data_IF_681797417844
#
_entry.id   IF_681797417844
#
_cell.length_a   1.000
_cell.length_b   1.000
_cell.length_c   1.000
_cell.angle_alpha   90.00
_cell.angle_beta   90.00
_cell.angle_gamma   90.00
#
_symmetry.space_group_name_H-M   'P 1'
#
loop_
_entity.id
_entity.type
_entity.pdbx_description
1 polymer ?
#
# COMPACT_ATOMS: atom_id res chain seq x y z
N UNK A 1 12.95 -0.63 12.43
CA UNK A 1 11.75 -0.58 12.44
C UNK A 1 11.96 1.61 13.20
N UNK A 2 10.90 2.35 12.33
CA UNK A 2 11.27 3.57 12.25
C UNK A 2 9.81 3.88 13.24
N UNK A 3 10.15 4.94 14.25
CA UNK A 3 8.41 5.21 14.83
C UNK A 3 7.92 6.02 13.63
N UNK A 4 6.09 6.00 13.82
CA UNK A 4 5.65 6.75 12.80
C UNK A 4 6.03 8.07 12.25
N UNK A 5 5.33 8.88 13.60
CA UNK A 5 5.57 10.31 13.44
C UNK A 5 7.16 10.20 12.90
N UNK A 6 8.06 10.01 13.31
CA UNK A 6 9.71 10.56 12.99
C UNK A 6 9.68 10.24 11.28
N UNK A 7 8.82 8.92 10.80
CA UNK A 7 8.97 8.76 9.70
C UNK A 7 7.91 9.51 8.60
N UNK A 8 6.73 9.80 9.18
CA UNK A 8 5.75 10.92 8.72
C UNK A 8 7.02 12.16 8.53
N UNK A 9 7.37 12.78 9.32
CA UNK A 9 8.14 13.75 9.28
C UNK A 9 9.26 14.06 7.95
N UNK A 10 10.45 13.07 8.14
CA UNK A 10 11.24 12.17 6.82
C UNK A 10 10.01 12.80 5.79
N UNK A 11 9.05 11.96 5.31
CA UNK A 11 8.52 12.01 3.91
C UNK A 11 8.23 13.65 3.93
N UNK A 12 7.64 14.34 4.79
CA UNK A 12 7.18 15.63 4.39
C UNK A 12 8.92 16.70 3.59
N UNK A 13 9.89 16.62 4.64
CA UNK A 13 11.13 16.84 4.46
C UNK A 13 11.44 16.53 3.43
N UNK A 14 11.52 15.49 2.80
CA UNK A 14 11.78 14.85 1.46
C UNK A 14 10.62 15.38 0.12
N UNK A 15 9.93 15.29 0.64
CA UNK A 15 8.85 16.32 -0.31
C UNK A 15 8.77 17.96 -0.75
N UNK A 16 9.08 18.38 0.38
CA UNK A 16 9.72 19.29 0.40
C UNK A 16 10.64 19.86 -0.55
N UNK A 17 11.79 18.89 -0.33
CA UNK A 17 13.05 18.78 -0.87
C UNK A 17 12.88 18.51 -2.78
N UNK A 18 11.77 17.51 -2.74
CA UNK A 18 11.45 17.00 -3.99
C UNK A 18 10.77 18.37 -4.71
N UNK A 19 9.88 18.60 -4.19
CA UNK A 19 9.32 20.31 -4.98
C UNK A 19 10.42 21.73 -5.25
N UNK A 20 11.74 21.52 -4.72
CA UNK A 20 12.53 22.01 -4.32
C UNK A 20 13.50 21.63 -5.54
N UNK A 21 13.03 20.26 -6.27
CA UNK A 21 13.77 20.09 -7.42
C UNK A 21 15.37 18.55 -7.49
N UNK A 22 15.03 18.08 -5.60
CA UNK A 22 15.84 17.00 -5.26
C UNK A 22 14.81 15.63 -6.21
N UNK A 23 15.99 14.62 -5.99
CA UNK A 23 15.60 13.30 -7.28
C UNK A 23 13.98 12.70 -5.46
N UNK A 24 13.83 11.88 -6.70
CA UNK A 24 12.78 11.05 -6.09
C UNK A 24 13.18 10.07 -5.24
N UNK A 25 12.79 9.67 -4.13
CA UNK A 25 13.11 8.58 -2.93
C UNK A 25 11.77 7.54 -2.74
N UNK A 26 12.39 6.81 -2.60
CA UNK A 26 11.78 5.79 -2.26
C UNK A 26 12.25 4.91 -0.58
N UNK A 27 11.26 5.20 0.53
CA UNK A 27 11.59 5.04 1.80
C UNK A 27 11.15 3.35 2.14
N UNK A 28 11.68 2.34 2.39
CA UNK A 28 11.17 1.12 2.51
C UNK A 28 11.44 0.56 4.51
N UNK A 29 10.51 0.67 5.11
CA UNK A 29 10.97 0.50 6.63
C UNK A 29 9.66 -0.59 6.80
N UNK A 30 9.90 -0.34 8.53
CA UNK A 30 9.15 -0.83 9.45
C UNK A 30 8.78 -0.35 10.59
N UNK A 31 7.23 -0.42 11.13
CA UNK A 31 6.90 0.51 12.51
C UNK A 31 6.47 -0.57 13.46
N UNK A 32 6.86 0.38 14.72
CA UNK A 32 6.44 -0.09 15.99
C UNK A 32 4.88 -0.40 15.91
N UNK A 33 4.18 -1.27 16.53
CA UNK A 33 2.70 -1.27 16.65
C UNK A 33 2.04 -0.04 16.82
N UNK A 34 0.98 0.24 15.91
CA UNK A 34 0.61 1.31 15.41
C UNK A 34 -0.84 1.57 14.56
N UNK A 35 -1.59 2.37 14.89
CA UNK A 35 -3.16 2.15 14.20
C UNK A 35 -2.81 3.69 13.57
N UNK A 36 -2.73 3.74 11.78
CA UNK A 36 -2.93 4.70 11.53
C UNK A 36 -4.38 4.88 10.70
N UNK A 37 -5.20 5.95 11.19
CA UNK A 37 -6.48 6.94 10.55
C UNK A 37 -6.22 7.84 9.35
N UNK A 38 -7.09 7.29 8.44
CA UNK A 38 -6.80 7.92 7.38
C UNK A 38 -7.98 9.19 7.22
N UNK A 39 -7.83 9.93 6.27
CA UNK A 39 -9.26 10.66 6.11
C UNK A 39 -10.34 10.40 6.32
N UNK A 40 -10.71 9.47 6.00
CA UNK A 40 -12.37 8.50 5.74
C UNK A 40 -12.29 7.93 6.82
N UNK A 41 -11.77 7.59 7.87
CA UNK A 41 -12.03 6.96 9.50
C UNK A 41 -13.13 7.18 10.08
N UNK A 42 -13.93 6.33 10.48
CA UNK A 42 -15.04 7.08 11.48
C UNK A 42 -14.31 6.63 12.65
N UNK A 43 -15.41 7.47 14.10
CA UNK A 43 -15.11 6.90 15.45
C UNK A 43 -15.48 6.00 15.67
N UNK A 44 -16.08 5.03 14.90
CA UNK A 44 -16.50 3.65 15.82
C UNK A 44 -15.27 2.36 15.16
N UNK A 45 -14.55 3.01 13.96
CA UNK A 45 -13.78 1.85 13.52
C UNK A 45 -12.47 2.51 14.05
N UNK A 46 -11.96 2.68 14.83
CA UNK A 46 -11.26 2.85 15.80
C UNK A 46 -10.85 1.99 16.77
N UNK A 47 -9.58 1.52 17.43
CA UNK A 47 -9.54 0.14 18.34
C UNK A 47 -9.88 0.21 19.56
N UNK A 48 -9.84 -0.03 20.48
CA UNK A 48 -10.46 -0.37 21.61
C UNK A 48 -9.58 -0.86 22.33
N UNK A 49 -8.19 -1.58 22.21
CA UNK A 49 -7.62 -2.36 22.48
C UNK A 49 -6.09 -1.39 23.50
N UNK A 50 -5.91 0.09 23.22
CA UNK A 50 -5.03 0.70 23.79
C UNK A 50 -3.66 1.09 22.57
N UNK A 51 -3.90 0.19 21.74
CA UNK A 51 -2.69 0.28 20.70
C UNK A 51 -2.64 2.42 19.96
N UNK A 52 -1.61 2.77 19.98
CA UNK A 52 -1.51 4.09 19.55
C UNK A 52 -2.15 4.39 18.30
N UNK A 53 -2.92 4.89 18.07
CA UNK A 53 -3.54 5.58 16.80
C UNK A 53 -3.39 6.81 16.40
N UNK A 54 -2.73 7.51 15.18
CA UNK A 54 -2.34 8.34 14.70
C UNK A 54 -3.19 8.64 13.75
N UNK A 55 -3.98 10.06 13.42
CA UNK A 55 -4.44 10.80 13.24
C UNK A 55 -3.55 11.22 11.48
N UNK A 56 -4.26 11.03 9.93
CA UNK A 56 -3.04 10.77 9.12
C UNK A 56 -3.88 11.55 7.87
N UNK A 57 -3.11 12.42 6.94
CA UNK A 57 -3.97 12.83 6.01
C UNK A 57 -3.51 12.30 4.45
N UNK A 58 -4.08 10.66 4.70
CA UNK A 58 -3.45 9.67 3.87
C UNK A 58 -5.04 9.50 3.51
N UNK A 59 -5.40 9.15 2.04
CA UNK A 59 -6.65 8.53 1.19
C UNK A 59 -6.77 7.30 2.21
N UNK A 60 -7.86 6.66 2.25
CA UNK A 60 -8.83 5.60 3.25
C UNK A 60 -8.89 6.09 4.43
N UNK A 61 -9.03 4.67 5.19
CA UNK A 61 -10.20 4.45 6.47
C UNK A 61 -8.64 4.03 7.25
N UNK A 62 -8.64 3.86 8.54
CA UNK A 62 -8.18 3.06 9.42
C UNK A 62 -7.28 1.74 9.08
N UNK A 63 -5.80 1.88 9.33
CA UNK A 63 -5.21 0.43 8.99
C UNK A 63 -4.39 0.23 10.14
N UNK A 64 -3.80 -0.76 10.33
CA UNK A 64 -2.35 -1.19 11.00
C UNK A 64 -0.74 -1.61 10.11
N UNK A 65 -0.02 -0.90 11.38
CA UNK A 65 1.46 -1.45 11.36
C UNK A 65 2.02 -1.82 12.30
N UNK A 66 3.29 -2.19 11.65
CA UNK A 66 3.58 -3.21 12.78
C UNK A 66 4.70 -4.30 12.23
N UNK A 67 5.63 -5.03 13.17
CA UNK A 67 6.42 -6.20 12.86
C UNK A 67 5.90 -7.04 11.63
N UNK A 68 7.14 -7.42 10.84
CA UNK A 68 6.76 -8.04 9.66
C UNK A 68 5.61 -7.71 8.85
N UNK A 69 5.19 -6.02 8.40
CA UNK A 69 5.12 -5.60 7.35
C UNK A 69 5.79 -4.62 6.82
N UNK A 70 6.44 -4.67 5.54
CA UNK A 70 7.28 -3.81 4.30
C UNK A 70 6.33 -2.32 4.33
N UNK A 71 6.47 -1.32 4.80
CA UNK A 71 6.06 0.06 4.30
C UNK A 71 6.64 0.53 3.24
N UNK A 72 5.95 0.82 2.70
CA UNK A 72 6.89 1.76 1.72
C UNK A 72 6.16 2.91 1.06
N UNK A 73 6.85 3.91 0.97
CA UNK A 73 6.55 5.40 0.67
C UNK A 73 7.44 6.17 -0.46
N UNK A 74 6.69 6.15 -1.14
CA UNK A 74 7.34 6.80 -2.94
C UNK A 74 7.23 8.41 -2.56
N UNK A 75 8.32 8.77 -2.72
CA UNK A 75 8.22 10.42 -2.45
C UNK A 75 8.73 11.22 -3.74
N UNK A 76 7.62 10.84 -4.89
CA UNK A 76 7.81 11.24 -6.37
C UNK A 76 7.29 12.54 -6.63
N UNK A 77 7.92 13.11 -7.65
CA UNK A 77 7.00 13.88 -8.47
C UNK A 77 5.93 13.48 -9.22
N UNK A 78 4.92 13.92 -9.43
CA UNK A 78 3.90 12.96 -10.81
C UNK A 78 4.10 14.26 -11.65
N UNK A 79 4.20 13.41 -13.10
CA UNK A 79 4.11 14.88 -14.23
C UNK A 79 2.22 14.88 -14.44
N UNK A 80 2.29 16.34 -15.06
CA UNK A 80 0.87 16.66 -15.11
C UNK A 80 0.90 16.16 -16.85
N UNK A 81 -0.81 15.86 -16.70
CA UNK A 81 -2.09 15.99 -15.75
C UNK A 81 -1.76 14.96 -14.76
N UNK A 82 -2.43 15.29 -13.41
CA UNK A 82 -2.11 14.49 -12.63
C UNK A 82 -2.67 13.50 -12.60
N UNK A 83 -2.41 12.11 -12.88
CA UNK A 83 -3.28 10.38 -12.36
C UNK A 83 -2.77 9.97 -11.35
N UNK A 84 -3.35 10.25 -10.22
CA UNK A 84 -3.85 9.71 -8.90
C UNK A 84 -3.77 8.32 -9.07
N UNK A 85 -4.83 7.99 -9.53
CA UNK A 85 -5.89 6.70 -9.92
C UNK A 85 -4.65 5.99 -10.60
N UNK A 86 -3.70 6.17 -11.94
CA UNK A 86 -2.65 5.81 -12.43
C UNK A 86 -1.33 5.25 -11.66
N UNK A 87 -1.28 6.41 -10.60
CA UNK A 87 -0.05 5.80 -9.79
C UNK A 87 -0.07 4.88 -8.75
N UNK A 88 -1.76 5.10 -8.38
CA UNK A 88 -1.81 3.97 -7.19
C UNK A 88 -1.90 2.43 -7.96
N UNK A 89 -2.60 2.42 -9.13
CA UNK A 89 -2.17 1.26 -10.02
C UNK A 89 -1.07 0.68 -10.27
N UNK A 90 0.12 1.37 -10.67
CA UNK A 90 1.02 1.25 -10.85
C UNK A 90 2.18 0.45 -9.34
N UNK A 91 1.39 1.54 -7.86
CA UNK A 91 2.28 0.22 -6.95
C UNK A 91 1.69 -0.51 -6.59
N UNK A 92 -0.03 -0.80 -7.39
CA UNK A 92 -0.55 -2.19 -6.59
C UNK A 92 -0.27 -3.35 -8.03
N UNK A 93 0.42 -2.96 -9.30
CA UNK A 93 1.43 -3.43 -10.14
C UNK A 93 2.79 -4.47 -9.66
N UNK A 94 3.11 -3.18 -9.19
CA UNK A 94 4.77 -3.75 -8.07
C UNK A 94 4.23 -5.11 -7.84
N UNK A 95 3.32 -4.54 -6.48
CA UNK A 95 3.09 -5.76 -5.39
C UNK A 95 2.64 -6.62 -5.86
N UNK A 96 1.53 -6.83 -6.63
CA UNK A 96 1.10 -7.85 -7.79
C UNK A 96 2.36 -9.02 -8.36
N UNK A 97 3.24 -8.54 -8.74
CA UNK A 97 4.59 -8.99 -9.32
C UNK A 97 5.29 -9.46 -8.07
N UNK A 98 5.62 -8.81 -6.91
CA UNK A 98 5.95 -9.26 -5.77
C UNK A 98 5.48 -10.71 -4.98
N UNK A 99 3.93 -10.93 -5.16
CA UNK A 99 3.12 -11.73 -4.44
C UNK A 99 3.28 -12.80 -5.32
N UNK A 100 3.50 -12.59 -6.69
CA UNK A 100 3.28 -13.85 -7.62
C UNK A 100 4.77 -14.08 -7.52
N UNK A 101 6.33 -13.69 -7.52
CA UNK A 101 7.71 -13.81 -8.12
C UNK A 101 7.75 -15.04 -6.10
N UNK A 102 6.83 -14.57 -5.02
CA UNK A 102 6.54 -15.60 -4.03
C UNK A 102 5.98 -16.86 -4.59
N UNK A 103 5.21 -17.07 -5.35
CA UNK A 103 4.00 -17.81 -5.42
C UNK A 103 2.64 -17.74 -4.97
N UNK A 104 2.52 -16.52 -4.40
CA UNK A 104 0.91 -15.61 -4.41
C UNK A 104 0.45 -15.16 -5.38
N UNK A 105 -0.69 -15.87 -5.86
CA UNK A 105 -1.58 -15.51 -6.75
C UNK A 105 -2.53 -13.93 -6.66
N UNK A 106 -2.29 -12.99 -6.81
CA UNK A 106 -3.16 -11.81 -6.26
C UNK A 106 -3.57 -10.91 -7.53
N UNK A 107 -4.86 -10.23 -7.03
CA UNK A 107 -5.33 -9.19 -7.88
C UNK A 107 -5.72 -7.81 -7.47
N UNK A 108 -6.17 -7.21 -8.27
CA UNK A 108 -7.25 -6.08 -8.00
C UNK A 108 -8.24 -6.21 -7.55
N UNK A 109 -9.19 -5.40 -6.62
CA UNK A 109 -10.48 -5.61 -6.93
C UNK A 109 -11.18 -4.13 -7.00
N UNK A 110 -12.11 -4.01 -8.25
CA UNK A 110 -12.92 -3.20 -8.41
C UNK A 110 -13.52 -2.25 -7.00
N UNK A 111 -13.03 -0.69 -7.12
CA UNK A 111 -13.10 0.13 -6.08
C UNK A 111 -12.77 -0.05 -5.14
N UNK A 112 -11.78 -0.92 -4.54
CA UNK A 112 -10.95 -1.46 -3.29
C UNK A 112 -9.44 -1.16 -3.88
N UNK A 113 -8.73 -0.28 -3.41
CA UNK A 113 -6.91 0.27 -3.37
C UNK A 113 -6.53 -0.89 -2.62
N UNK A 114 -5.45 -1.19 -3.64
CA UNK A 114 -4.88 -2.62 -2.80
C UNK A 114 -4.42 -4.21 -3.07
N UNK A 115 -4.05 -4.62 -3.22
CA UNK A 115 -4.18 -6.11 -3.59
C UNK A 115 -4.26 -7.36 -2.86
N UNK A 116 -4.65 -7.84 -2.92
CA UNK A 116 -5.79 -9.12 -2.90
C UNK A 116 -5.75 -10.46 -3.27
N UNK A 117 -5.77 -11.14 -2.60
CA UNK A 117 -5.58 -12.57 -3.18
C UNK A 117 -7.15 -13.13 -2.95
N UNK A 118 -7.37 -14.08 -4.11
CA UNK A 118 -8.53 -13.92 -4.59
C UNK A 118 -9.45 -15.34 -3.55
N UNK A 119 -10.85 -14.57 -3.54
CA UNK A 119 -11.72 -15.47 -2.53
C UNK A 119 -11.65 -16.99 -3.53
N UNK A 120 -12.50 -17.83 -2.69
CA UNK A 120 -13.23 -19.23 -3.85
C UNK A 120 -12.95 -20.17 -2.87
N UNK A 121 -13.35 -21.57 -2.86
CA UNK A 121 -14.46 -22.75 -1.92
C UNK A 121 -14.78 -21.93 -0.33
N UNK A 122 -15.49 -21.31 -0.34
CA UNK A 122 -16.19 -20.49 0.53
C UNK A 122 -15.40 -19.54 1.44
N UNK A 123 -14.79 -19.06 0.95
CA UNK A 123 -13.37 -17.94 1.69
C UNK A 123 -13.62 -16.56 0.76
N UNK A 124 -13.53 -15.55 1.85
CA UNK A 124 -13.49 -14.27 1.06
C UNK A 124 -12.59 -14.05 0.70
N UNK A 125 -12.82 -12.98 -0.08
CA UNK A 125 -11.28 -12.14 -0.85
C UNK A 125 -10.21 -11.61 0.62
N UNK A 126 -9.14 -11.56 0.28
CA UNK A 126 -8.29 -11.73 1.56
C UNK A 126 -7.22 -10.19 1.08
N UNK A 127 -7.32 -8.89 2.02
CA UNK A 127 -5.91 -8.06 1.56
C UNK A 127 -4.76 -8.48 1.87
N UNK A 128 -3.64 -7.91 0.96
CA UNK A 128 -2.03 -8.74 1.24
C UNK A 128 -1.26 -7.76 1.46
N UNK A 129 -1.90 -6.66 0.95
CA UNK A 129 -0.93 -5.21 1.01
C UNK A 129 -2.43 -3.80 0.20
N UNK A 130 -1.70 -3.27 1.67
CA UNK A 130 -2.76 -1.58 1.52
C UNK A 130 -1.93 -0.74 0.77
N UNK A 131 -3.18 0.05 0.08
CA UNK A 131 -2.31 1.22 -0.55
C UNK A 131 -3.19 2.25 -0.49
N UNK A 132 -2.26 3.22 0.29
CA UNK A 132 -2.87 4.80 0.51
C UNK A 132 -2.42 6.11 0.68
N UNK A 133 -2.19 6.78 -0.13
CA UNK A 133 -1.97 7.76 -0.25
C UNK A 133 -2.27 9.51 -0.65
N UNK A 134 -1.29 10.24 -0.41
CA UNK A 134 -1.72 11.70 -0.75
C UNK A 134 -0.52 12.23 -1.95
N UNK A 135 -1.19 13.13 -2.22
CA UNK A 135 -0.58 14.03 -3.41
C UNK A 135 -0.84 15.64 -3.14
N UNK A 136 0.15 16.21 -2.83
CA UNK A 136 0.10 17.76 -2.98
C UNK A 136 1.66 17.90 -3.46
N UNK A 137 1.42 19.47 -4.38
CA UNK A 137 1.79 19.88 -5.13
C UNK A 137 2.85 19.55 -5.83
N UNK A 138 1.88 18.17 -7.09
CA UNK A 138 2.59 17.29 -7.16
C UNK A 138 3.22 16.18 -7.28
N UNK A 139 3.12 16.36 -5.37
CA UNK A 139 4.63 14.84 -5.03
C UNK A 139 3.57 14.51 -4.31
N UNK A 140 4.46 12.97 -4.18
CA UNK A 140 3.35 12.38 -3.08
C UNK A 140 3.91 11.65 -1.72
N UNK A 141 3.10 11.70 -1.17
CA UNK A 141 3.40 10.95 0.33
C UNK A 141 2.36 9.98 0.73
N UNK A 142 2.82 9.40 1.78
CA UNK A 142 2.74 8.15 2.03
C UNK A 142 2.29 6.72 1.25
N UNK A 143 2.28 5.60 0.87
CA UNK A 143 2.22 4.77 0.04
C UNK A 143 1.59 3.83 0.49
N UNK A 144 2.47 2.22 0.45
CA UNK A 144 1.51 1.07 0.78
C UNK A 144 2.31 0.46 1.68
N UNK A 145 1.40 -0.71 2.01
CA UNK A 145 2.07 -1.36 3.00
C UNK A 145 1.61 -3.42 2.62
N UNK A 146 2.56 -4.09 2.83
CA UNK A 146 2.60 -5.27 2.52
C UNK A 146 2.85 -6.12 3.56
N UNK A 147 1.83 -6.85 4.11
CA UNK A 147 1.94 -7.86 5.04
C UNK A 147 2.78 -9.32 4.10
N UNK A 148 3.47 -9.45 5.01
CA UNK A 148 4.95 -10.58 4.84
C UNK A 148 4.82 -11.34 6.11
N UNK A 149 4.81 -11.52 7.12
CA UNK A 149 5.18 -12.13 8.54
C UNK A 149 4.17 -12.01 9.40
N UNK A 150 3.78 -10.21 9.33
CA UNK A 150 3.17 -9.79 10.42
C UNK A 150 1.84 -10.20 11.06
N UNK A 151 1.81 -10.06 12.24
CA UNK A 151 0.38 -10.81 13.20
C UNK A 151 -0.38 -9.90 12.84
N UNK A 152 -1.46 -10.62 12.40
CA UNK A 152 -3.02 -10.44 11.62
C UNK A 152 -3.93 -10.18 12.69
N UNK A 153 -3.52 -10.91 13.87
CA UNK A 153 -4.92 -10.40 15.28
C UNK A 153 -4.78 -8.88 15.27
N UNK A 154 -4.28 -8.34 14.84
CA UNK A 154 -4.12 -6.85 15.20
C UNK A 154 -5.28 -5.75 14.54
N UNK A 155 -5.65 -6.53 13.06
CA UNK A 155 -6.50 -6.01 12.34
C UNK A 155 -7.91 -6.39 12.66
N UNK A 156 -8.03 -7.94 13.52
CA UNK A 156 -9.34 -7.93 14.45
C UNK A 156 -9.62 -6.48 15.47
N UNK A 157 -8.73 -5.48 15.30
CA UNK A 157 -9.74 -4.56 16.40
C UNK A 157 -10.05 -3.07 15.63
N UNK A 158 -9.88 -3.27 14.31
CA UNK A 158 -10.62 -2.70 13.71
C UNK A 158 -11.24 -2.75 11.93
N UNK A 159 -11.88 -1.91 11.64
CA UNK A 159 -12.79 -2.86 10.18
C UNK A 159 -11.76 -2.14 9.39
N UNK A 160 -11.03 -2.73 8.67
CA UNK A 160 -9.97 -2.67 7.96
C UNK A 160 -10.46 -2.04 6.72
N UNK A 161 -10.12 -0.85 5.95
CA UNK A 161 -10.20 -0.23 5.04
C UNK A 161 -11.90 0.08 5.14
N UNK A 162 -12.71 0.11 5.88
CA UNK A 162 -14.42 -0.03 5.87
C UNK A 162 -14.92 -1.32 5.44
N UNK A 163 -13.96 -2.59 4.93
CA UNK A 163 -15.08 -3.45 3.96
C UNK A 163 -14.98 -4.53 5.15
N UNK A 164 -15.80 -4.75 5.25
CA UNK A 164 -16.79 -5.96 6.46
C UNK A 164 -16.93 -7.27 6.40
N UNK A 165 -16.89 -7.16 4.61
CA UNK A 165 -17.12 -8.96 3.76
C UNK A 165 -15.70 -9.52 3.21
N UNK A 166 -14.23 -8.97 3.77
CA UNK A 166 -13.24 -8.96 3.15
C UNK A 166 -12.13 -9.43 4.56
N UNK A 167 -11.55 -10.10 4.28
CA UNK A 167 -10.33 -10.81 5.43
C UNK A 167 -8.93 -10.07 5.11
N UNK A 168 -8.16 -10.16 6.05
CA UNK A 168 -6.61 -9.98 6.10
C UNK A 168 -5.82 -11.06 5.90
N UNK A 169 -4.71 -10.98 5.19
CA UNK A 169 -3.49 -12.01 4.64
C UNK A 169 -2.37 -11.58 4.66
N UNK A 170 -1.36 -12.36 4.91
CA UNK A 170 -0.05 -12.08 4.42
C UNK A 170 0.41 -13.31 3.81
N UNK A 171 1.88 -13.04 3.16
CA UNK A 171 2.71 -13.48 2.63
C UNK A 171 2.94 -15.05 3.27
N UNK A 172 3.01 -15.07 3.93
CA UNK A 172 3.75 -16.13 5.03
C UNK A 172 2.32 -17.40 5.55
N UNK A 173 1.54 -16.63 5.23
CA UNK A 173 0.11 -17.26 5.51
C UNK A 173 -0.60 -17.70 4.68
N UNK A 174 -0.49 -17.55 2.99
CA UNK A 174 -0.74 -17.67 1.84
C UNK A 174 0.23 -18.70 1.07
N UNK A 175 1.64 -18.87 1.34
CA UNK A 175 2.53 -19.66 0.84
C UNK A 175 2.84 -21.21 2.12
N UNK A 176 2.31 -20.85 3.29
CA UNK A 176 2.18 -21.76 4.09
C UNK A 176 3.91 -22.06 4.74
N UNK A 177 4.80 -21.04 4.55
CA UNK A 177 5.90 -21.07 4.70
C UNK A 177 6.34 -19.56 5.19
N UNK A 178 7.38 -19.22 6.01
CA UNK A 178 7.93 -17.90 6.36
C UNK A 178 8.05 -17.37 5.10
N UNK A 179 8.03 -15.96 4.96
CA UNK A 179 8.11 -15.23 3.94
C UNK A 179 8.31 -13.64 4.63
N UNK A 180 9.27 -13.50 5.28
CA UNK A 180 10.17 -12.20 6.30
C UNK A 180 10.12 -10.58 5.18
N UNK A 181 10.14 -9.85 5.94
CA UNK A 181 10.61 -8.44 5.35
C UNK A 181 11.67 -7.99 4.43
N UNK A 182 13.06 -8.80 4.99
CA UNK A 182 13.72 -8.86 4.76
C UNK A 182 14.57 -10.04 3.04
N UNK A 183 13.39 -11.10 3.08
CA UNK A 183 12.65 -12.01 2.12
C UNK A 183 12.10 -10.61 1.13
N UNK A 184 12.03 -10.12 1.03
CA UNK A 184 11.46 -9.26 -0.37
C UNK A 184 11.68 -8.27 -0.43
N UNK A 185 12.10 -7.45 0.15
CA UNK A 185 12.58 -5.60 0.52
C UNK A 185 13.66 -5.55 -0.93
N UNK A 186 14.21 -5.97 -1.69
CA UNK A 186 14.63 -5.93 -2.97
C UNK A 186 13.72 -5.78 -3.80
N UNK A 187 13.06 -7.55 -4.20
CA UNK A 187 11.80 -7.18 -5.29
C UNK A 187 11.36 -6.63 -4.84
N UNK A 188 11.00 -5.68 -3.79
CA UNK A 188 9.33 -4.43 -3.93
C UNK A 188 10.38 -3.63 -3.72
N UNK A 189 11.38 -2.65 -3.76
CA UNK A 189 11.83 -1.44 -4.55
C UNK A 189 12.75 -1.51 -6.15
N UNK A 190 13.40 -3.00 -6.16
CA UNK A 190 13.06 -2.91 -7.97
C UNK A 190 11.60 -2.96 -8.54
N UNK A 191 10.36 -3.45 -8.42
CA UNK A 191 9.54 -3.87 -8.84
C UNK A 191 9.00 -2.27 -8.37
N UNK A 192 8.88 -1.61 -7.49
CA UNK A 192 7.88 -0.60 -7.46
C UNK A 192 9.05 0.51 -8.00
N UNK A 193 10.29 0.92 -8.37
CA UNK A 193 10.80 1.52 -9.48
C UNK A 193 10.46 1.39 -10.80
N UNK A 194 10.58 0.16 -11.06
CA UNK A 194 10.60 -0.33 -12.63
C UNK A 194 8.77 0.22 -13.10
N UNK A 195 7.73 0.07 -12.21
CA UNK A 195 6.38 -0.19 -12.37
C UNK A 195 6.38 2.09 -12.54
N UNK A 196 7.36 2.69 -11.58
CA UNK A 196 6.88 4.58 -11.85
C UNK A 196 7.67 4.29 -12.85
N UNK A 197 8.80 4.23 -13.22
CA UNK A 197 9.90 4.34 -14.06
C UNK A 197 8.82 3.89 -15.62
N UNK A 198 8.01 2.98 -15.42
CA UNK A 198 7.49 2.81 -16.56
C UNK A 198 7.37 1.52 -17.32
N UNK A 199 8.50 0.60 -16.76
CA UNK A 199 9.66 -0.57 -17.40
C UNK A 199 8.35 -1.59 -17.02
N UNK A 200 7.49 -1.71 -15.97
CA UNK A 200 6.84 -2.56 -15.77
C UNK A 200 5.33 -2.46 -16.20
N UNK A 201 4.54 -3.38 -16.98
CA UNK A 201 3.23 -2.99 -17.69
C UNK A 201 2.24 -3.25 -16.81
N UNK A 202 1.69 -2.11 -16.97
CA UNK A 202 0.29 -1.83 -16.23
C UNK A 202 -0.87 -2.93 -16.98
N UNK A 203 -1.18 -4.33 -16.12
CA UNK A 203 -2.08 -4.85 -16.82
C UNK A 203 -3.55 -4.12 -16.43
N UNK A 204 -3.51 -2.98 -15.71
CA UNK A 204 -5.00 -2.47 -15.21
C UNK A 204 -5.39 -1.28 -16.65
N UNK A 205 -6.32 -1.48 -17.29
CA UNK A 205 -7.19 -0.38 -17.76
C UNK A 205 -8.72 0.43 -17.82
N UNK A 206 -8.57 1.82 -17.46
CA UNK A 206 -9.61 2.44 -17.10
C UNK A 206 -11.19 1.56 -17.75
N UNK A 207 -12.05 1.62 -16.39
CA UNK A 207 -13.27 0.95 -17.08
C UNK A 207 -13.80 2.40 -17.71
N UNK A 208 -14.04 2.46 -18.89
CA UNK A 208 -14.79 3.47 -20.47
C UNK A 208 -13.47 3.90 -20.77
N UNK A 209 -12.37 3.98 -21.09
CA UNK A 209 -11.20 4.06 -21.92
C UNK A 209 -11.88 3.53 -23.56
N UNK A 210 -12.97 4.19 -24.38
CA UNK A 210 -13.47 3.87 -25.61
C UNK A 210 -11.26 4.11 -26.25
N UNK A 211 -11.01 3.01 -26.77
CA UNK A 211 -9.98 2.40 -28.18
C UNK A 211 -10.21 3.35 -28.95
N UNK A 212 -10.18 4.58 -29.80
CA UNK A 212 -9.83 5.71 -30.37
C UNK A 212 -9.46 4.47 -31.54
N UNK A 213 -10.14 3.78 -32.54
CA UNK A 213 -9.67 3.26 -33.57
C UNK A 213 -8.87 4.35 -34.35
N UNK A 214 -8.13 4.06 -34.51
CA UNK A 214 -7.24 5.03 -36.01
C UNK A 214 -7.66 4.38 -36.89
N UNK A 215 -8.10 5.26 -37.84
CA UNK A 215 -8.49 4.71 -39.17
C UNK A 215 -7.41 4.04 -40.31
#
# INVERSE_FOLDING_TARGET
MVEYRTAWQLQRDLADARVAGARDTLLLLEHPPVYTAGRRTEPNERPTDGTPVVDTDRGGKITWHGPGQLVGYPIIGLAEPLDVVNYVRRLEEALIKVCGDVGVETKRVEGRSGVWVPGGAGRRERKVAAVGVRVSRATTLHGFALNCDCDLDAFGWIVPCGIRDAGVTSLSAECGRRVGVDDVRGAVAAAVCDALDGHLALTWRPTGARVASTP
#
